data_IF_906801920328
#
_entry.id   IF_906801920328
#
_cell.length_a   1.000
_cell.length_b   1.000
_cell.length_c   1.000
_cell.angle_alpha   90.00
_cell.angle_beta   90.00
_cell.angle_gamma   90.00
#
_symmetry.space_group_name_H-M   'P 1'
#
loop_
_entity.id
_entity.type
_entity.pdbx_description
1 polymer ?
#
# COMPACT_ATOMS: atom_id res chain seq x y z
N UNK A 1 -30.27 -13.78 13.70
CA UNK A 1 -29.72 -15.31 14.06
C UNK A 1 -28.15 -13.88 14.07
N UNK A 2 -27.26 -14.75 15.47
CA UNK A 2 -25.88 -14.42 15.02
C UNK A 2 -25.45 -14.49 14.12
N UNK A 3 -24.68 -13.90 13.86
CA UNK A 3 -23.32 -14.12 12.44
C UNK A 3 -22.42 -14.98 12.95
N UNK A 4 -22.00 -15.35 14.11
CA UNK A 4 -20.73 -16.14 14.81
C UNK A 4 -20.98 -16.78 15.94
N UNK A 5 -20.41 -17.82 16.33
CA UNK A 5 -20.32 -18.74 17.64
C UNK A 5 -19.32 -17.75 18.71
N UNK A 6 -18.38 -17.74 18.05
CA UNK A 6 -17.27 -17.01 18.88
C UNK A 6 -16.08 -16.24 17.81
N UNK A 7 -15.32 -15.51 18.77
CA UNK A 7 -14.19 -14.94 17.72
C UNK A 7 -12.83 -14.86 18.23
N UNK A 8 -11.92 -14.56 17.36
CA UNK A 8 -10.26 -14.79 17.78
C UNK A 8 -10.11 -13.27 17.61
N UNK A 9 -8.82 -12.78 18.54
CA UNK A 9 -8.32 -11.65 17.76
C UNK A 9 -7.15 -12.47 17.66
N UNK A 10 -6.63 -12.19 16.23
CA UNK A 10 -4.88 -12.73 16.03
C UNK A 10 -4.54 -10.91 15.87
N UNK A 11 -3.08 -11.46 17.13
CA UNK A 11 -2.56 -10.09 17.29
C UNK A 11 -1.22 -10.43 17.62
N UNK A 12 -0.41 -9.70 18.18
CA UNK A 12 1.24 -9.90 18.84
C UNK A 12 1.70 -9.41 20.11
N UNK A 13 2.29 -9.40 20.53
CA UNK A 13 2.31 -8.59 22.14
C UNK A 13 2.95 -7.09 21.44
N UNK A 14 2.26 -6.43 22.10
CA UNK A 14 2.31 -4.93 22.43
C UNK A 14 1.86 -4.29 21.12
N UNK A 15 0.44 -5.14 20.23
CA UNK A 15 0.04 -4.43 19.04
C UNK A 15 -1.20 -3.42 19.52
N UNK A 16 -1.42 -3.41 21.02
CA UNK A 16 -2.38 -2.93 21.27
C UNK A 16 -3.52 -3.78 21.77
N UNK A 17 -3.58 -4.98 21.75
CA UNK A 17 -4.35 -6.09 22.08
C UNK A 17 -4.91 -5.93 23.24
N UNK A 18 -4.46 -5.75 24.50
CA UNK A 18 -5.08 -5.26 25.76
C UNK A 18 -6.15 -3.74 25.37
N UNK A 19 -6.09 -3.04 24.81
CA UNK A 19 -6.91 -2.07 25.21
C UNK A 19 -8.00 -2.59 24.00
N UNK A 20 -8.24 -3.42 22.90
CA UNK A 20 -8.76 -3.68 22.18
C UNK A 20 -9.69 -4.92 22.97
N UNK A 21 -9.07 -5.23 23.92
CA UNK A 21 -9.66 -6.80 24.31
C UNK A 21 -10.69 -5.76 25.68
N UNK A 22 -10.29 -4.56 26.12
CA UNK A 22 -10.86 -3.61 27.25
C UNK A 22 -12.09 -3.17 26.50
N UNK A 23 -11.87 -2.62 25.25
CA UNK A 23 -13.33 -2.08 24.76
C UNK A 23 -14.48 -2.79 23.82
N UNK A 24 -13.77 -4.20 23.66
CA UNK A 24 -14.62 -5.40 23.04
C UNK A 24 -15.30 -5.79 24.59
N UNK A 25 -15.02 -5.44 25.80
CA UNK A 25 -15.79 -6.32 26.78
C UNK A 25 -16.73 -5.33 27.34
N UNK A 26 -15.94 -4.25 26.76
CA UNK A 26 -17.30 -2.90 26.75
C UNK A 26 -18.69 -3.09 26.12
N UNK A 27 -19.07 -3.82 25.18
CA UNK A 27 -19.61 -4.48 24.53
C UNK A 27 -20.87 -5.52 25.23
N UNK A 28 -22.11 -4.94 25.41
CA UNK A 28 -22.74 -5.91 26.23
C UNK A 28 -23.31 -6.91 25.23
N UNK A 29 -23.26 -8.41 26.02
CA UNK A 29 -23.07 -9.33 25.71
C UNK A 29 -21.90 -9.91 24.83
N UNK A 30 -20.73 -9.61 24.83
CA UNK A 30 -19.53 -9.79 24.42
C UNK A 30 -18.42 -9.80 25.34
N UNK A 31 -17.60 -11.07 25.91
CA UNK A 31 -16.41 -11.16 26.11
C UNK A 31 -15.19 -11.59 25.30
N UNK A 32 -14.34 -11.55 26.08
CA UNK A 32 -13.08 -11.50 25.78
C UNK A 32 -12.32 -12.20 26.51
N UNK A 33 -11.41 -13.34 26.55
CA UNK A 33 -11.14 -14.88 27.98
C UNK A 33 -9.38 -14.34 28.19
N UNK A 34 -9.30 -13.13 27.87
CA UNK A 34 -7.87 -12.78 27.12
C UNK A 34 -7.00 -13.51 26.37
N UNK A 35 -5.72 -13.98 26.76
CA UNK A 35 -4.67 -15.09 25.99
C UNK A 35 -5.45 -16.46 26.66
N UNK A 36 -6.76 -16.97 26.04
CA UNK A 36 -7.45 -18.19 26.77
C UNK A 36 -6.12 -19.35 26.51
N UNK A 37 -5.19 -19.18 25.95
CA UNK A 37 -4.20 -20.33 24.90
C UNK A 37 -3.04 -19.81 24.95
N UNK A 38 -2.32 -19.18 25.88
CA UNK A 38 -1.23 -19.19 26.39
C UNK A 38 -0.55 -20.16 27.11
N UNK A 39 0.64 -20.46 27.12
CA UNK A 39 1.31 -21.68 27.72
C UNK A 39 1.31 -21.79 29.10
N UNK A 40 1.40 -20.24 29.78
CA UNK A 40 1.67 -20.00 30.86
C UNK A 40 1.10 -19.66 31.99
N UNK A 41 0.02 -19.43 30.97
CA UNK A 41 -1.43 -18.73 32.26
C UNK A 41 -2.61 -19.53 31.20
N UNK A 42 -3.85 -19.05 32.51
CA UNK A 42 -5.14 -19.59 31.94
C UNK A 42 -5.50 -18.41 31.90
N UNK A 43 -5.82 -17.11 30.11
CA UNK A 43 -6.38 -16.21 30.02
C UNK A 43 -5.82 -14.75 30.62
N UNK A 44 -5.50 -14.84 31.77
CA UNK A 44 -4.80 -13.43 32.11
C UNK A 44 -3.40 -14.11 33.10
N UNK A 45 -2.84 -13.40 33.00
CA UNK A 45 -1.65 -13.60 34.38
C UNK A 45 -2.16 -13.67 35.88
N UNK A 46 -1.43 -14.62 36.49
CA UNK A 46 -2.13 -15.17 37.88
C UNK A 46 -3.58 -15.83 38.00
N UNK A 47 -4.00 -16.00 36.41
CA UNK A 47 -5.33 -17.02 36.27
C UNK A 47 -4.93 -17.72 36.67
N UNK A 48 -5.66 -19.27 37.11
CA UNK A 48 -5.45 -20.79 37.28
C UNK A 48 -6.73 -21.22 36.40
N UNK A 49 -7.44 -20.23 36.04
CA UNK A 49 -8.72 -21.06 35.34
C UNK A 49 -9.33 -20.09 34.05
N UNK A 50 -10.28 -20.27 32.98
CA UNK A 50 -10.72 -19.80 32.09
C UNK A 50 -11.98 -20.63 31.75
N UNK A 51 -12.76 -19.71 32.33
CA UNK A 51 -14.81 -20.54 32.43
C UNK A 51 -14.44 -22.02 32.97
N UNK A 52 -14.16 -21.42 34.35
CA UNK A 52 -14.23 -22.98 35.27
C UNK A 52 -13.21 -23.94 34.56
N UNK A 53 -12.56 -23.69 33.28
CA UNK A 53 -11.30 -25.10 33.38
C UNK A 53 -10.21 -24.55 33.66
N UNK A 54 -9.57 -25.39 34.14
CA UNK A 54 -8.21 -25.25 34.76
C UNK A 54 -6.77 -25.24 33.82
N UNK A 55 -5.75 -24.23 33.79
CA UNK A 55 -4.60 -24.84 32.95
C UNK A 55 -4.33 -26.07 32.63
N UNK A 56 -4.16 -27.02 33.50
CA UNK A 56 -3.72 -28.66 33.34
C UNK A 56 -4.80 -29.35 32.55
N UNK A 57 -5.93 -28.95 32.77
CA UNK A 57 -7.32 -29.51 32.23
C UNK A 57 -6.99 -28.95 30.41
N UNK A 58 -7.14 -27.78 30.35
CA UNK A 58 -6.68 -27.24 29.06
C UNK A 58 -5.45 -27.29 27.89
N UNK A 59 -4.23 -27.91 28.77
CA UNK A 59 -3.11 -28.47 28.30
C UNK A 59 -3.49 -30.05 27.87
N UNK A 60 -3.99 -30.77 28.55
CA UNK A 60 -4.90 -31.95 28.10
C UNK A 60 -5.58 -31.76 27.00
N UNK A 61 -6.50 -31.54 26.87
CA UNK A 61 -7.65 -31.20 25.94
C UNK A 61 -7.78 -29.45 25.72
N UNK A 62 -6.97 -28.92 24.53
CA UNK A 62 -7.38 -27.56 24.74
C UNK A 62 -8.90 -27.22 23.41
N UNK A 63 -9.14 -28.78 22.70
CA UNK A 63 -10.62 -28.07 21.88
C UNK A 63 -11.64 -28.18 22.64
N UNK A 64 -11.20 -29.12 24.06
CA UNK A 64 -12.92 -28.53 25.23
C UNK A 64 -12.68 -27.03 25.39
N UNK A 65 -11.66 -26.24 25.68
CA UNK A 65 -11.56 -25.19 26.17
C UNK A 65 -12.44 -23.95 24.46
N UNK A 66 -12.07 -24.49 23.40
CA UNK A 66 -13.03 -23.70 22.47
C UNK A 66 -14.59 -23.97 22.56
N UNK A 67 -15.33 -25.43 22.81
CA UNK A 67 -16.13 -25.85 23.03
C UNK A 67 -16.86 -25.06 24.11
N UNK A 68 -16.11 -24.80 25.21
CA UNK A 68 -16.56 -23.83 26.69
C UNK A 68 -16.92 -22.28 26.24
N UNK A 69 -15.64 -21.58 25.32
CA UNK A 69 -15.72 -20.81 24.31
C UNK A 69 -16.92 -20.50 23.92
N UNK A 70 -16.90 -21.49 22.71
CA UNK A 70 -18.38 -21.25 21.68
C UNK A 70 -19.82 -21.66 22.62
N UNK A 71 -19.78 -22.21 23.92
CA UNK A 71 -21.25 -22.52 24.28
C UNK A 71 -21.51 -21.37 25.29
N UNK A 72 -20.65 -20.81 25.62
CA UNK A 72 -20.81 -19.68 27.18
C UNK A 72 -21.69 -18.44 26.14
N UNK A 73 -22.64 -18.00 27.65
CA UNK A 73 -23.53 -17.17 27.03
C UNK A 73 -23.15 -16.08 26.31
N UNK A 74 -23.69 -15.17 25.11
CA UNK A 74 -23.16 -14.15 24.62
C UNK A 74 -22.29 -14.39 23.48
N UNK A 75 -21.67 -13.93 23.42
CA UNK A 75 -20.50 -13.79 21.79
C UNK A 75 -19.02 -13.74 22.90
N UNK A 76 -18.31 -15.03 22.77
CA UNK A 76 -17.66 -15.39 23.62
C UNK A 76 -15.74 -15.72 22.59
N UNK A 77 -14.88 -14.89 23.13
CA UNK A 77 -13.65 -15.03 21.92
C UNK A 77 -12.31 -14.84 22.78
N UNK A 78 -11.41 -14.66 22.60
CA UNK A 78 -10.05 -14.58 22.98
C UNK A 78 -8.92 -14.22 22.05
N UNK A 79 -7.61 -13.62 22.79
CA UNK A 79 -6.82 -13.45 21.96
C UNK A 79 -5.75 -14.57 21.57
N UNK A 80 -5.31 -14.65 20.13
CA UNK A 80 -4.30 -15.54 20.16
C UNK A 80 -3.12 -15.05 19.45
N UNK A 81 -1.69 -15.60 19.69
CA UNK A 81 -0.69 -15.07 19.61
C UNK A 81 0.18 -16.30 18.42
N UNK A 82 1.07 -15.83 18.08
CA UNK A 82 2.23 -17.13 17.51
C UNK A 82 2.79 -18.16 18.35
N UNK A 83 2.83 -17.43 19.39
CA UNK A 83 3.66 -18.39 20.53
C UNK A 83 2.64 -19.28 21.18
N UNK A 84 1.38 -18.67 21.41
CA UNK A 84 0.03 -19.74 21.31
C UNK A 84 0.24 -20.96 21.33
N UNK A 85 -1.10 -22.06 21.70
CA UNK A 85 -0.62 -23.13 21.81
C UNK A 85 -1.32 -23.55 20.19
N UNK A 86 -0.35 -24.08 19.69
CA UNK A 86 -0.65 -24.47 17.87
C UNK A 86 -1.55 -25.59 17.60
N UNK A 87 -2.17 -26.53 18.76
CA UNK A 87 -2.93 -27.76 18.28
C UNK A 87 -4.14 -27.01 18.10
N UNK A 88 -4.72 -25.90 18.37
CA UNK A 88 -6.42 -25.19 18.29
C UNK A 88 -6.26 -24.91 16.67
N UNK A 89 -5.03 -24.06 16.55
CA UNK A 89 -4.82 -22.89 15.26
C UNK A 89 -6.11 -23.49 14.30
N UNK A 90 -5.66 -24.90 13.89
CA UNK A 90 -6.26 -25.23 12.33
C UNK A 90 -7.99 -25.71 12.99
N UNK A 91 -8.70 -25.55 14.04
CA UNK A 91 -9.71 -25.82 14.49
C UNK A 91 -10.45 -24.26 14.31
N UNK A 92 -9.45 -23.24 15.04
CA UNK A 92 -9.87 -21.66 14.77
C UNK A 92 -10.08 -21.51 13.54
N UNK A 93 -9.46 -21.72 12.44
CA UNK A 93 -9.43 -21.07 11.03
C UNK A 93 -10.23 -21.75 10.04
N UNK A 94 -10.07 -22.97 10.71
CA UNK A 94 -11.29 -23.94 9.68
C UNK A 94 -12.96 -23.84 9.83
N UNK A 95 -13.01 -22.81 11.11
CA UNK A 95 -14.47 -22.94 11.43
C UNK A 95 -15.19 -21.61 11.10
N UNK A 96 -15.93 -21.54 10.09
CA UNK A 96 -16.65 -20.16 9.71
C UNK A 96 -17.98 -19.48 10.52
N UNK A 97 -18.22 -20.37 11.79
CA UNK A 97 -18.63 -19.67 12.79
C UNK A 97 -17.57 -19.01 13.84
N UNK A 98 -16.20 -19.05 13.74
CA UNK A 98 -15.61 -18.23 14.37
C UNK A 98 -15.08 -17.09 13.68
N UNK A 99 -15.51 -16.00 14.35
CA UNK A 99 -14.91 -14.52 13.76
C UNK A 99 -13.78 -14.65 14.00
N UNK A 100 -12.85 -13.44 12.72
CA UNK A 100 -11.29 -13.69 12.81
C UNK A 100 -11.27 -11.80 12.53
N UNK A 101 -10.32 -11.77 13.77
CA UNK A 101 -9.91 -10.09 14.11
C UNK A 101 -8.80 -10.35 13.89
N UNK A 102 -7.83 -9.88 13.03
CA UNK A 102 -6.81 -9.53 12.62
C UNK A 102 -5.83 -7.98 13.10
N UNK A 103 -5.22 -7.98 13.92
CA UNK A 103 -4.56 -6.82 15.00
C UNK A 103 -2.96 -7.16 14.61
N UNK A 104 -2.85 -5.63 13.79
CA UNK A 104 -1.38 -5.18 13.37
C UNK A 104 -0.79 -4.30 14.10
N UNK A 105 0.23 -4.00 14.20
CA UNK A 105 1.28 -2.94 14.44
C UNK A 105 2.26 -2.61 13.82
N UNK A 106 3.08 -1.70 13.28
CA UNK A 106 4.36 -1.17 12.89
C UNK A 106 5.39 -2.17 13.92
N UNK A 107 5.55 -3.43 13.26
CA UNK A 107 6.71 -4.26 14.00
C UNK A 107 8.01 -3.64 14.50
N UNK A 108 8.99 -2.53 14.36
CA UNK A 108 9.52 -1.72 14.93
C UNK A 108 8.60 -1.08 16.32
N UNK A 109 7.87 -0.33 16.48
CA UNK A 109 7.34 -0.26 16.92
C UNK A 109 6.90 -1.01 18.67
N UNK A 110 6.29 -2.14 17.86
CA UNK A 110 5.97 -3.31 19.16
C UNK A 110 7.74 -3.75 19.45
N UNK A 111 8.59 -4.10 18.62
CA UNK A 111 9.50 -4.70 19.43
C UNK A 111 10.47 -3.53 20.00
N UNK A 112 10.78 -2.49 19.81
CA UNK A 112 11.34 -1.05 20.69
C UNK A 112 9.87 -1.42 22.13
N UNK A 113 8.68 -1.07 22.23
CA UNK A 113 7.55 -1.47 23.00
C UNK A 113 8.37 -2.82 23.89
N UNK A 114 8.55 -3.86 23.30
CA UNK A 114 8.99 -4.75 23.76
C UNK A 114 10.58 -4.87 24.69
N UNK A 115 11.23 -4.12 23.90
CA UNK A 115 12.57 -4.62 24.19
C UNK A 115 12.67 -3.43 25.70
N UNK A 116 11.91 -2.48 25.86
CA UNK A 116 11.66 -0.99 27.04
C UNK A 116 10.90 -1.96 27.95
N UNK A 117 9.72 -2.74 27.81
CA UNK A 117 9.00 -3.09 29.09
C UNK A 117 10.01 -4.69 29.46
N UNK A 118 11.05 -5.17 28.88
CA UNK A 118 11.67 -6.42 29.03
C UNK A 118 13.11 -5.67 29.91
N UNK A 119 13.46 -4.57 29.74
CA UNK A 119 14.31 -3.77 30.28
C UNK A 119 13.81 -3.30 31.99
N UNK A 120 12.66 -2.58 31.90
CA UNK A 120 11.54 -2.19 32.91
C UNK A 120 11.34 -3.22 33.64
N UNK A 121 10.74 -3.98 33.27
CA UNK A 121 9.84 -4.94 34.22
C UNK A 121 8.20 -4.93 34.46
N UNK A 122 7.98 -3.47 33.38
CA UNK A 122 6.55 -2.96 33.52
C UNK A 122 5.89 -3.42 32.36
N UNK A 123 4.78 -4.17 32.98
CA UNK A 123 3.95 -4.96 31.69
C UNK A 123 2.58 -3.97 31.64
N UNK A 124 2.19 -3.04 32.48
CA UNK A 124 1.10 -2.62 32.41
C UNK A 124 1.65 -1.00 33.02
N UNK A 125 1.45 0.20 32.32
CA UNK A 125 1.44 1.82 32.69
C UNK A 125 0.23 2.06 33.71
N UNK A 126 0.26 1.88 34.47
CA UNK A 126 -0.18 2.17 35.96
C UNK A 126 0.09 3.24 37.12
N UNK A 127 1.20 2.87 36.62
CA UNK A 127 1.78 4.21 37.82
C UNK A 127 2.89 5.23 37.05
N UNK A 128 2.98 6.55 37.28
CA UNK A 128 3.44 7.57 36.42
C UNK A 128 4.82 8.61 37.40
N UNK A 129 5.07 7.39 38.36
CA UNK A 129 6.05 8.52 39.27
C UNK A 129 7.95 7.76 39.19
N UNK A 130 7.86 7.00 38.15
CA UNK A 130 9.23 6.55 38.06
C UNK A 130 9.79 6.87 36.12
N UNK A 131 10.00 8.10 35.61
CA UNK A 131 11.05 8.00 34.31
C UNK A 131 12.01 7.75 34.86
N UNK A 132 12.87 6.63 35.25
CA UNK A 132 14.16 7.00 34.76
C UNK A 132 14.80 5.92 33.58
N UNK A 133 15.31 7.05 32.63
CA UNK A 133 16.21 6.58 31.21
C UNK A 133 16.22 5.14 30.82
N UNK A 134 14.76 5.23 30.07
CA UNK A 134 14.37 4.59 29.07
C UNK A 134 14.41 4.59 27.61
N UNK A 135 16.15 4.59 27.64
CA UNK A 135 16.82 4.09 26.34
C UNK A 135 16.76 2.41 25.59
N UNK A 136 16.73 2.04 25.06
CA UNK A 136 17.40 0.57 24.44
C UNK A 136 18.23 -0.17 23.30
N UNK A 137 19.20 -0.86 23.73
CA UNK A 137 20.00 -0.81 22.78
C UNK A 137 18.87 -1.78 21.44
N UNK A 138 19.00 -1.80 20.03
CA UNK A 138 18.45 -1.84 19.39
C UNK A 138 19.24 -3.30 18.62
N UNK A 139 19.14 -4.71 18.03
CA UNK A 139 19.86 -5.84 17.69
C UNK A 139 18.94 -6.26 16.75
N UNK A 140 20.24 -6.16 15.61
CA UNK A 140 19.23 -6.46 14.20
C UNK A 140 19.01 -7.77 13.80
N UNK A 141 19.95 -8.52 14.64
CA UNK A 141 19.35 -10.26 14.35
C UNK A 141 18.31 -10.74 15.07
N UNK A 142 18.35 -9.45 16.10
CA UNK A 142 17.22 -10.20 17.01
C UNK A 142 15.35 -9.67 16.56
N UNK A 143 15.51 -8.56 15.69
CA UNK A 143 14.63 -7.72 15.54
C UNK A 143 14.21 -8.67 13.94
N UNK A 144 15.53 -8.72 13.35
CA UNK A 144 15.12 -9.83 11.85
C UNK A 144 14.37 -11.01 12.34
N UNK A 145 14.92 -11.85 12.98
CA UNK A 145 14.35 -13.47 13.61
C UNK A 145 12.67 -12.53 14.14
N UNK A 146 12.50 -11.84 14.83
CA UNK A 146 10.88 -11.61 15.32
C UNK A 146 10.48 -10.93 14.14
N UNK A 147 11.00 -10.28 13.27
CA UNK A 147 9.90 -9.65 12.20
C UNK A 147 9.64 -10.95 11.25
N UNK A 148 10.62 -11.89 10.87
CA UNK A 148 10.54 -13.33 10.22
C UNK A 148 9.30 -14.14 11.15
N UNK A 149 9.00 -14.38 11.93
CA UNK A 149 8.12 -14.86 12.68
C UNK A 149 6.82 -14.24 12.71
N UNK A 150 6.69 -13.11 12.81
CA UNK A 150 5.52 -11.88 12.70
C UNK A 150 4.95 -12.61 10.92
N UNK A 151 5.61 -12.22 10.22
CA UNK A 151 5.64 -12.50 8.90
C UNK A 151 4.94 -13.83 8.39
N UNK A 152 5.63 -15.11 8.85
CA UNK A 152 5.43 -16.26 8.42
C UNK A 152 4.13 -16.29 9.14
N UNK A 153 3.81 -15.78 10.38
CA UNK A 153 2.06 -15.97 10.84
C UNK A 153 1.35 -14.93 10.05
N UNK A 154 1.99 -13.91 9.75
CA UNK A 154 0.50 -13.76 9.03
C UNK A 154 0.36 -13.89 7.46
N UNK A 155 1.52 -14.84 6.78
CA UNK A 155 1.33 -15.55 5.66
C UNK A 155 0.33 -16.27 6.13
N UNK A 156 0.91 -17.16 7.23
CA UNK A 156 -0.20 -18.22 7.17
C UNK A 156 -1.75 -17.93 7.63
N UNK A 157 -2.04 -17.08 8.17
CA UNK A 157 -3.20 -16.62 8.51
C UNK A 157 -3.91 -16.13 6.94
N UNK A 158 -3.60 -15.22 6.10
CA UNK A 158 -3.75 -15.21 4.98
C UNK A 158 -3.80 -16.39 4.01
N UNK A 159 -3.05 -16.93 3.64
CA UNK A 159 -3.20 -18.09 3.10
C UNK A 159 -4.77 -19.21 3.63
N UNK A 160 -4.72 -19.23 5.18
CA UNK A 160 -5.68 -19.79 5.03
C UNK A 160 -7.31 -19.68 4.99
N UNK A 161 -7.17 -18.18 4.98
CA UNK A 161 -8.83 -17.25 4.81
C UNK A 161 -8.88 -17.45 3.78
N UNK A 162 -7.93 -17.21 2.33
CA UNK A 162 -7.86 -17.25 1.02
C UNK A 162 -8.59 -19.07 0.54
N UNK A 163 -7.54 -20.28 1.18
CA UNK A 163 -8.19 -21.06 0.97
C UNK A 163 -9.58 -21.51 1.17
N UNK A 164 -9.88 -21.14 2.75
CA UNK A 164 -11.22 -21.52 3.21
C UNK A 164 -12.52 -20.49 2.64
N UNK A 165 -12.29 -19.49 1.50
CA UNK A 165 -12.78 -18.81 1.63
C UNK A 165 -13.79 -17.72 2.17
N UNK A 166 -12.64 -17.69 3.77
CA UNK A 166 -13.32 -16.84 4.85
C UNK A 166 -12.72 -15.43 4.85
N UNK A 167 -13.37 -14.56 5.65
CA UNK A 167 -12.30 -13.06 5.83
C UNK A 167 -11.95 -13.05 7.18
N UNK A 168 -11.63 -11.80 7.49
CA UNK A 168 -11.16 -11.09 9.19
C UNK A 168 -11.01 -9.78 9.09
N UNK A 169 -12.04 -9.39 10.09
CA UNK A 169 -11.88 -7.67 10.19
C UNK A 169 -10.67 -7.24 10.62
N UNK A 170 -10.10 -6.25 9.59
CA UNK A 170 -8.60 -5.66 10.04
C UNK A 170 -8.48 -4.62 10.87
N UNK A 171 -7.34 -4.36 11.73
CA UNK A 171 -7.21 -3.37 12.63
C UNK A 171 -5.75 -3.42 12.75
N UNK A 172 -5.30 -2.04 12.13
CA UNK A 172 -3.97 -1.61 12.48
C UNK A 172 -4.02 -0.71 14.18
N UNK A 173 -2.74 -0.75 14.93
CA UNK A 173 -2.57 -0.25 16.20
C UNK A 173 -3.71 1.43 16.68
N UNK A 174 -3.32 1.86 15.18
CA UNK A 174 -3.65 3.65 15.27
C UNK A 174 -5.25 3.51 15.27
N UNK A 175 -6.38 3.01 14.62
CA UNK A 175 -7.70 2.80 14.35
C UNK A 175 -8.29 2.31 15.33
N UNK A 176 -7.53 1.63 16.60
CA UNK A 176 -8.11 1.42 18.25
C UNK A 176 -8.28 2.85 18.86
N UNK A 177 -7.83 3.73 18.17
CA UNK A 177 -8.07 5.04 18.69
C UNK A 177 -9.38 5.58 18.06
N UNK A 178 -9.94 4.63 17.38
CA UNK A 178 -11.49 5.69 16.42
C UNK A 178 -12.76 4.56 16.90
N UNK A 179 -13.46 5.41 17.69
CA UNK A 179 -15.04 4.68 18.05
C UNK A 179 -15.65 4.37 17.33
N UNK A 180 -16.40 5.34 15.93
CA UNK A 180 -16.51 4.56 14.57
C UNK A 180 -15.88 3.40 14.33
N UNK A 181 -14.78 2.96 14.30
CA UNK A 181 -14.09 1.55 13.60
C UNK A 181 -14.46 0.52 15.24
N UNK A 182 -14.47 0.81 15.96
CA UNK A 182 -14.56 -0.29 17.31
C UNK A 182 -15.91 -0.61 17.00
N UNK A 183 -16.79 0.18 16.34
CA UNK A 183 -18.48 -0.07 16.23
C UNK A 183 -18.26 -0.55 14.86
N UNK A 184 -17.94 -0.26 14.23
CA UNK A 184 -17.64 -0.97 12.61
C UNK A 184 -17.21 -2.47 13.51
N UNK A 185 -16.51 -2.72 14.27
CA UNK A 185 -16.11 -3.99 14.69
C UNK A 185 -17.18 -4.70 14.94
N UNK A 186 -17.68 -4.22 16.20
CA UNK A 186 -19.50 -4.65 17.04
C UNK A 186 -20.41 -5.28 16.00
N UNK A 187 -20.18 -4.41 14.66
CA UNK A 187 -21.41 -4.92 14.07
C UNK A 187 -20.75 -6.10 12.84
N UNK A 188 -19.59 -5.87 12.50
CA UNK A 188 -18.58 -7.52 12.02
C UNK A 188 -19.15 -8.32 12.70
N UNK A 189 -18.92 -8.12 13.87
CA UNK A 189 -19.54 -9.36 15.01
C UNK A 189 -20.76 -10.01 15.38
N UNK A 190 -21.94 -9.02 14.80
CA UNK A 190 -23.08 -9.26 14.54
C UNK A 190 -23.58 -9.01 15.96
N UNK A 191 -23.11 -7.66 16.49
CA UNK A 191 -23.49 -6.99 17.99
C UNK A 191 -24.01 -6.03 18.18
N UNK A 192 -24.95 -5.89 18.61
CA UNK A 192 -26.32 -4.87 18.53
C UNK A 192 -25.62 -3.58 19.64
N UNK A 193 -24.69 -3.82 20.43
CA UNK A 193 -24.25 -3.23 21.56
C UNK A 193 -23.17 -2.07 20.90
N UNK A 194 -23.26 -0.53 21.16
CA UNK A 194 -22.25 0.08 20.64
C UNK A 194 -21.24 1.10 21.41
N UNK A 195 -20.49 1.34 21.85
CA UNK A 195 -19.46 2.07 22.66
C UNK A 195 -19.80 4.01 22.06
N UNK A 196 -20.37 4.60 23.28
CA UNK A 196 -20.44 5.75 23.27
C UNK A 196 -18.98 6.86 23.15
N UNK A 197 -18.11 5.86 23.74
CA UNK A 197 -16.90 6.00 24.15
C UNK A 197 -15.89 5.20 23.96
N UNK A 198 -14.32 5.43 24.09
CA UNK A 198 -13.37 4.31 24.19
C UNK A 198 -12.62 4.27 25.69
N UNK A 199 -12.67 3.09 26.08
CA UNK A 199 -11.76 3.35 27.63
C UNK A 199 -10.52 4.05 27.64
N UNK A 200 -11.26 5.08 28.87
CA UNK A 200 -9.73 6.11 28.97
C UNK A 200 -8.73 5.64 29.92
N UNK A 201 -8.45 4.61 30.65
CA UNK A 201 -7.71 3.92 31.46
C UNK A 201 -6.37 3.65 30.50
N UNK A 202 -6.28 3.41 29.55
CA UNK A 202 -5.03 3.39 28.57
C UNK A 202 -4.82 4.30 27.63
N UNK A 203 -4.37 6.11 28.62
CA UNK A 203 -4.13 7.11 28.12
C UNK A 203 -2.84 7.14 27.13
N UNK A 204 -2.41 7.59 26.10
CA UNK A 204 -1.41 7.99 25.46
C UNK A 204 -0.36 8.76 26.24
N UNK A 205 0.21 8.71 26.71
CA UNK A 205 1.16 9.47 27.94
C UNK A 205 2.20 9.91 26.45
N UNK A 206 2.73 10.99 26.05
CA UNK A 206 3.29 11.09 24.87
C UNK A 206 4.93 10.46 24.87
N UNK A 207 4.27 9.28 23.41
CA UNK A 207 5.49 8.67 23.60
C UNK A 207 6.83 9.42 22.92
N UNK A 208 8.17 9.49 23.60
CA UNK A 208 9.31 9.49 23.14
C UNK A 208 9.56 8.90 21.51
N UNK A 209 9.93 9.99 20.54
CA UNK A 209 10.27 9.74 19.13
C UNK A 209 10.66 8.22 19.69
N UNK A 210 11.28 7.49 18.17
CA UNK A 210 12.03 6.34 17.94
C UNK A 210 13.79 6.75 18.45
N UNK A 211 13.95 8.11 18.00
CA UNK A 211 15.47 8.09 17.52
C UNK A 211 15.66 8.07 19.58
N UNK A 212 15.02 8.66 20.08
CA UNK A 212 15.18 8.63 21.80
C UNK A 212 14.89 7.84 22.56
N UNK A 213 14.20 6.87 21.85
CA UNK A 213 14.04 5.50 22.80
C UNK A 213 15.06 4.29 22.16
N UNK A 214 15.90 4.51 20.93
CA UNK A 214 17.08 3.62 20.43
C UNK A 214 18.31 4.36 20.62
N UNK A 215 19.33 3.79 21.39
CA UNK A 215 20.43 4.32 21.40
C UNK A 215 21.71 4.11 20.44
N UNK A 216 21.77 3.20 19.94
CA UNK A 216 21.86 3.21 18.21
C UNK A 216 21.02 2.81 17.01
N UNK A 217 20.44 4.07 17.05
CA UNK A 217 19.19 4.40 16.15
C UNK A 217 19.41 3.82 14.44
N UNK A 218 21.17 4.80 14.39
CA UNK A 218 21.65 4.46 13.14
C UNK A 218 21.62 3.12 12.60
N UNK A 219 22.03 2.52 13.33
CA UNK A 219 22.33 0.57 13.26
C UNK A 219 20.20 0.26 12.96
N UNK A 220 19.68 0.94 13.82
CA UNK A 220 18.08 0.45 13.43
C UNK A 220 17.97 0.96 11.50
N UNK A 221 18.54 2.11 11.83
CA UNK A 221 18.13 2.80 10.44
C UNK A 221 18.53 1.88 9.15
N UNK A 222 20.00 1.60 9.15
CA UNK A 222 20.25 1.02 8.27
C UNK A 222 19.64 -0.41 8.16
N UNK A 223 19.71 -0.97 9.49
CA UNK A 223 18.74 -2.77 9.35
C UNK A 223 17.32 -2.79 8.76
N UNK A 224 17.03 -1.58 8.85
CA UNK A 224 14.95 -1.17 8.38
C UNK A 224 15.24 -0.60 6.98
N UNK A 225 16.46 -0.31 6.29
CA UNK A 225 16.53 0.36 5.17
C UNK A 225 17.11 -1.33 3.92
N UNK A 226 18.00 -1.53 4.79
CA UNK A 226 18.19 -3.12 4.44
C UNK A 226 16.70 -4.14 4.45
N UNK A 227 15.73 -4.31 5.19
CA UNK A 227 14.85 -5.29 5.31
C UNK A 227 13.61 -4.64 4.04
N UNK A 228 13.25 -3.24 4.48
CA UNK A 228 12.28 -2.78 3.53
C UNK A 228 12.51 -2.85 1.83
N UNK A 229 13.74 -2.66 1.42
CA UNK A 229 14.54 -3.09 -0.19
C UNK A 229 13.63 -4.25 -0.08
N UNK A 230 13.41 -5.40 0.98
CA UNK A 230 12.99 -6.44 0.61
C UNK A 230 11.59 -6.73 0.65
N UNK A 231 10.91 -5.53 1.42
CA UNK A 231 9.76 -5.72 2.12
C UNK A 231 8.17 -4.64 1.33
N UNK A 232 9.33 -4.11 0.63
CA UNK A 232 8.37 -3.27 -0.72
C UNK A 232 7.05 -3.49 -1.40
N UNK A 233 6.51 -5.13 -1.39
CA UNK A 233 5.99 -6.03 -1.73
C UNK A 233 4.68 -6.27 -0.80
N UNK A 234 4.59 -5.77 0.36
CA UNK A 234 3.82 -5.74 1.10
C UNK A 234 3.17 -4.66 2.26
N UNK A 235 3.60 -3.64 1.87
CA UNK A 235 2.02 -2.38 2.05
C UNK A 235 0.88 -2.72 1.22
N UNK A 236 -0.47 -2.72 1.89
CA UNK A 236 -1.56 -2.68 1.01
C UNK A 236 -1.28 -1.48 0.04
N UNK A 237 -1.40 -2.04 -1.27
CA UNK A 237 -1.05 -1.32 -2.58
C UNK A 237 -2.77 -0.77 -2.44
N UNK A 238 -3.51 0.40 -1.90
CA UNK A 238 -4.58 1.04 -2.17
C UNK A 238 -4.46 1.67 -3.67
N UNK A 239 -3.71 1.65 -4.14
CA UNK A 239 -3.74 2.02 -5.84
C UNK A 239 -4.56 0.58 -6.53
N UNK A 240 -5.98 0.96 -7.70
CA UNK A 240 -6.30 0.23 -7.62
C UNK A 240 -5.73 -0.57 -8.83
N UNK A 241 -6.05 -2.21 -9.15
CA UNK A 241 -4.87 -2.74 -10.22
C UNK A 241 -5.65 -2.30 -11.33
N UNK A 242 -4.66 -2.49 -12.49
CA UNK A 242 -4.59 -2.02 -14.08
C UNK A 242 -5.08 -3.14 -14.76
N UNK A 243 -5.94 -2.99 -15.62
CA UNK A 243 -6.03 -4.30 -16.72
C UNK A 243 -4.83 -3.72 -17.91
N UNK A 244 -5.30 -5.01 -18.91
CA UNK A 244 -4.31 -4.30 -19.71
C UNK A 244 -4.21 -3.21 -20.63
N UNK A 245 -5.13 -2.42 -20.92
CA UNK A 245 -5.10 -1.56 -21.71
C UNK A 245 -4.75 -1.42 -23.29
N UNK A 246 -5.65 -2.71 -23.61
CA UNK A 246 -5.20 -2.99 -25.20
C UNK A 246 -5.88 -2.08 -26.27
N UNK A 247 -6.64 -1.43 -25.79
CA UNK A 247 -7.18 -0.47 -26.80
C UNK A 247 -6.25 0.79 -27.02
N UNK A 248 -5.10 0.84 -25.71
CA UNK A 248 -4.31 1.92 -25.87
C UNK A 248 -3.64 1.79 -27.34
N UNK A 249 -2.73 0.91 -27.33
CA UNK A 249 -1.85 0.31 -27.80
C UNK A 249 -1.41 0.51 -29.48
N UNK A 250 -0.43 0.89 -29.98
CA UNK A 250 -0.21 1.13 -31.05
C UNK A 250 1.06 0.40 -32.05
N UNK A 251 0.58 -0.34 -32.89
CA UNK A 251 1.46 -0.69 -33.91
C UNK A 251 1.70 -0.10 -34.95
N UNK A 252 3.05 -0.10 -35.80
CA UNK A 252 3.95 0.56 -36.79
C UNK A 252 2.59 -0.39 -37.79
N UNK A 253 2.43 0.32 -39.13
CA UNK A 253 2.12 0.13 -40.14
C UNK A 253 2.39 -1.18 -40.87
N UNK A 254 3.76 -1.69 -40.60
CA UNK A 254 3.97 -2.83 -41.40
C UNK A 254 5.47 -3.27 -40.74
N UNK A 255 6.01 -2.60 -40.20
CA UNK A 255 6.95 -3.14 -39.51
C UNK A 255 6.02 -3.82 -38.12
N UNK A 256 7.12 -4.82 -37.74
CA UNK A 256 6.71 -5.95 -36.08
C UNK A 256 7.07 -5.30 -35.07
N UNK A 257 6.58 -3.73 -34.67
CA UNK A 257 6.77 -3.21 -33.56
C UNK A 257 5.47 -2.77 -32.75
N UNK A 258 5.37 -3.33 -31.37
CA UNK A 258 4.42 -2.63 -30.67
C UNK A 258 4.35 -1.60 -29.30
N UNK A 259 4.00 -0.40 -29.64
CA UNK A 259 4.10 0.20 -28.49
C UNK A 259 3.09 0.18 -27.47
N UNK A 260 3.10 0.18 -26.10
CA UNK A 260 2.30 0.07 -25.16
C UNK A 260 2.70 1.18 -24.48
N UNK A 261 1.43 2.42 -24.59
CA UNK A 261 1.60 3.57 -24.21
C UNK A 261 1.53 3.71 -22.77
N UNK A 262 2.16 4.31 -21.80
CA UNK A 262 2.31 5.01 -20.58
C UNK A 262 1.82 6.50 -20.75
N UNK A 263 0.54 6.31 -19.81
CA UNK A 263 -0.08 7.89 -19.60
C UNK A 263 0.87 8.69 -19.20
N UNK A 264 1.13 10.20 -19.63
CA UNK A 264 1.48 11.15 -19.42
C UNK A 264 3.36 11.16 -19.94
N UNK A 265 3.54 9.63 -20.49
CA UNK A 265 4.84 9.31 -20.80
C UNK A 265 5.02 10.79 -22.30
N UNK A 266 6.16 9.81 -23.20
CA UNK A 266 6.48 11.14 -24.66
C UNK A 266 5.79 10.47 -25.82
N UNK A 267 4.00 9.97 -25.71
CA UNK A 267 3.55 9.12 -26.63
C UNK A 267 3.41 9.89 -27.50
N UNK A 268 3.33 11.28 -27.53
CA UNK A 268 3.27 12.06 -28.92
C UNK A 268 4.46 11.50 -29.83
N UNK A 269 5.62 11.91 -29.21
CA UNK A 269 7.06 11.82 -29.67
C UNK A 269 7.29 10.40 -30.28
N UNK A 270 6.87 8.98 -29.40
CA UNK A 270 7.03 7.94 -29.44
C UNK A 270 6.16 7.09 -30.82
N UNK A 271 4.91 7.63 -31.12
CA UNK A 271 3.67 7.67 -32.39
C UNK A 271 4.47 7.85 -33.60
N UNK A 272 4.83 9.08 -33.95
CA UNK A 272 5.91 10.31 -34.53
C UNK A 272 6.89 8.97 -35.00
N UNK A 273 7.65 9.13 -34.29
CA UNK A 273 8.97 8.23 -34.58
C UNK A 273 8.50 6.61 -35.01
N UNK A 274 7.27 5.82 -34.20
CA UNK A 274 6.64 4.48 -34.86
C UNK A 274 6.49 4.43 -36.29
N UNK A 275 5.60 5.30 -36.85
CA UNK A 275 4.96 5.52 -37.80
C UNK A 275 5.63 6.27 -38.66
N UNK A 276 7.17 7.09 -38.65
CA UNK A 276 8.05 7.27 -39.43
C UNK A 276 8.90 6.30 -39.61
N UNK A 277 9.13 4.93 -39.00
CA UNK A 277 9.75 4.07 -38.92
C UNK A 277 9.36 3.07 -40.63
N UNK A 278 8.22 3.25 -40.87
CA UNK A 278 7.58 2.89 -41.83
C UNK A 278 7.00 3.81 -43.31
N UNK A 279 7.72 4.64 -42.82
CA UNK A 279 7.51 6.42 -44.09
C UNK A 279 5.83 6.71 -43.97
N UNK A 280 5.54 6.26 -42.69
CA UNK A 280 4.17 6.63 -42.47
C UNK A 280 3.65 8.01 -41.84
N UNK A 281 2.75 8.21 -42.26
CA UNK A 281 1.69 9.57 -41.13
C UNK A 281 1.48 8.54 -39.79
N UNK A 282 1.26 9.64 -38.36
CA UNK A 282 0.87 8.61 -37.10
C UNK A 282 -0.62 8.72 -36.95
N UNK A 283 -1.42 8.80 -38.12
CA UNK A 283 -2.74 8.41 -38.48
C UNK A 283 -2.39 7.11 -38.92
N UNK A 284 -1.64 6.35 -39.46
CA UNK A 284 -1.63 5.32 -40.27
C UNK A 284 -1.06 4.31 -39.00
N UNK A 285 -0.82 4.49 -37.75
CA UNK A 285 -0.21 3.58 -36.89
C UNK A 285 -1.63 2.48 -36.43
N UNK A 286 -1.73 1.60 -36.55
CA UNK A 286 -2.56 0.29 -36.23
C UNK A 286 -2.91 0.96 -34.46
N UNK A 287 -4.32 1.01 -34.42
CA UNK A 287 -4.45 1.69 -33.00
C UNK A 287 -6.32 0.85 -32.81
N UNK A 288 -6.23 0.96 -31.45
CA UNK A 288 -7.71 0.72 -30.99
C UNK A 288 -8.09 -1.03 -30.73
N UNK A 289 -7.06 -1.41 -31.05
CA UNK A 289 -7.04 -3.13 -30.75
C UNK A 289 -8.16 -3.50 -29.50
N UNK A 290 -8.97 -4.68 -29.82
CA UNK A 290 -9.32 -5.46 -28.71
C UNK A 290 -8.12 -6.52 -28.83
N UNK A 291 -8.50 -7.25 -27.90
CA UNK A 291 -7.85 -8.68 -27.35
C UNK A 291 -7.72 -9.70 -28.82
N UNK A 292 -9.05 -9.85 -29.14
CA UNK A 292 -8.80 -10.83 -30.64
C UNK A 292 -7.90 -10.00 -31.46
N UNK A 293 -8.23 -8.57 -32.37
CA UNK A 293 -7.36 -8.54 -33.34
C UNK A 293 -5.87 -8.07 -32.70
N UNK A 294 -5.30 -7.97 -31.92
CA UNK A 294 -4.17 -7.99 -31.23
C UNK A 294 -3.39 -9.27 -31.31
N UNK A 295 -4.10 -10.53 -31.10
CA UNK A 295 -3.78 -11.77 -30.95
C UNK A 295 -3.70 -11.81 -32.43
N UNK A 296 -4.51 -11.33 -33.43
CA UNK A 296 -4.65 -11.47 -34.94
C UNK A 296 -3.37 -10.95 -35.36
N UNK A 297 -2.92 -10.07 -35.23
CA UNK A 297 -1.74 -9.14 -35.53
C UNK A 297 -0.74 -9.78 -34.69
N UNK A 298 -0.43 -10.26 -33.51
CA UNK A 298 1.06 -10.84 -33.37
C UNK A 298 1.11 -12.18 -33.66
N UNK A 299 -0.21 -12.93 -34.10
CA UNK A 299 0.06 -14.14 -35.32
C UNK A 299 0.47 -13.72 -36.75
N UNK A 300 0.28 -12.58 -37.53
CA UNK A 300 0.38 -12.01 -38.19
C UNK A 300 1.95 -11.54 -39.00
N UNK A 301 2.23 -11.33 -37.45
CA UNK A 301 4.14 -10.86 -37.14
C UNK A 301 4.87 -11.51 -36.67
N UNK A 302 5.51 -12.69 -36.94
CA UNK A 302 6.34 -13.57 -36.01
C UNK A 302 7.72 -12.49 -35.73
N UNK A 303 7.90 -12.74 -34.97
CA UNK A 303 9.29 -11.95 -34.31
C UNK A 303 9.14 -10.86 -34.22
N UNK A 304 7.36 -10.13 -34.04
CA UNK A 304 7.06 -8.55 -33.30
C UNK A 304 8.05 -8.59 -32.06
N UNK A 305 8.23 -7.04 -31.85
CA UNK A 305 8.80 -6.70 -30.17
C UNK A 305 7.59 -5.38 -29.97
N UNK A 306 7.80 -5.52 -28.40
CA UNK A 306 6.96 -4.68 -28.17
C UNK A 306 7.77 -3.86 -27.19
N UNK A 307 7.12 -2.90 -26.71
CA UNK A 307 8.30 -2.08 -25.96
C UNK A 307 6.79 -0.83 -25.00
N UNK A 308 7.49 -0.51 -24.34
CA UNK A 308 7.43 1.03 -23.50
C UNK A 308 8.20 1.92 -23.09
N UNK A 309 7.76 3.02 -22.75
CA UNK A 309 9.15 3.99 -22.34
C UNK A 309 8.27 4.72 -21.01
N UNK A 310 9.53 5.06 -20.11
CA UNK A 310 9.13 5.57 -18.84
C UNK A 310 10.03 6.85 -18.79
N UNK A 311 8.90 7.40 -18.07
CA UNK A 311 9.47 9.15 -17.49
C UNK A 311 9.90 8.87 -16.30
N UNK A 312 10.47 9.92 -16.08
CA UNK A 312 11.02 10.42 -15.09
C UNK A 312 10.04 10.51 -14.27
N UNK A 313 9.44 10.46 -12.80
CA UNK A 313 8.30 10.26 -11.46
C UNK A 313 8.31 11.92 -11.89
N UNK A 314 9.17 13.01 -11.90
CA UNK A 314 8.95 14.25 -11.84
C UNK A 314 8.20 15.06 -12.56
N UNK A 315 8.95 14.76 -14.05
CA UNK A 315 8.51 14.99 -15.39
C UNK A 315 7.72 14.60 -15.71
N UNK A 316 6.89 13.46 -14.97
CA UNK A 316 5.68 12.47 -15.81
C UNK A 316 4.33 13.34 -14.68
N UNK A 317 4.48 13.10 -13.75
CA UNK A 317 3.50 13.92 -12.36
C UNK A 317 3.21 15.32 -13.12
N UNK A 318 4.37 16.44 -13.42
CA UNK A 318 4.25 17.36 -14.01
C UNK A 318 3.71 17.68 -15.17
N UNK A 319 3.89 16.71 -16.44
CA UNK A 319 2.84 16.94 -17.91
C UNK A 319 1.67 16.15 -17.33
N UNK A 320 1.53 15.71 -16.79
CA UNK A 320 0.04 15.20 -16.40
C UNK A 320 -0.38 16.27 -15.54
N UNK A 321 0.05 17.03 -14.59
CA UNK A 321 -0.74 18.51 -14.10
C UNK A 321 -0.74 19.41 -15.36
N UNK A 322 -0.29 19.85 -16.23
CA UNK A 322 -0.04 21.00 -17.26
C UNK A 322 -0.99 20.11 -18.23
N UNK A 323 -1.21 19.11 -18.41
CA UNK A 323 -1.94 18.96 -20.07
C UNK A 323 -3.32 18.93 -19.59
N UNK A 324 -3.35 17.64 -18.31
CA UNK A 324 -5.41 17.38 -17.98
C UNK A 324 -5.84 18.58 -17.05
N UNK A 325 -4.60 18.73 -15.90
CA UNK A 325 -5.06 19.93 -14.40
C UNK A 325 -5.07 21.46 -15.23
N UNK A 326 -3.91 21.98 -15.36
CA UNK A 326 -3.44 22.87 -16.07
C UNK A 326 -4.33 23.93 -17.36
N UNK A 327 -3.82 23.18 -18.16
CA UNK A 327 -4.52 23.46 -19.11
C UNK A 327 -6.02 23.14 -19.51
N UNK A 328 -6.56 24.20 -20.37
CA UNK A 328 -8.10 24.50 -19.89
C UNK A 328 -8.94 23.98 -21.76
N UNK A 329 -8.19 23.08 -22.35
CA UNK A 329 -8.23 22.70 -24.10
C UNK A 329 -9.06 21.50 -23.89
N UNK A 330 -9.88 20.80 -25.17
CA UNK A 330 -9.39 19.62 -25.48
C UNK A 330 -8.79 18.75 -24.55
N UNK A 331 -9.37 18.14 -24.11
CA UNK A 331 -8.75 16.86 -23.36
C UNK A 331 -8.32 16.91 -22.42
N UNK A 332 -8.95 18.57 -21.46
CA UNK A 332 -8.15 18.53 -20.05
C UNK A 332 -9.59 18.08 -19.35
N UNK A 333 -9.14 17.95 -17.92
CA UNK A 333 -10.13 17.69 -16.82
C UNK A 333 -11.14 18.60 -16.08
N UNK A 334 -12.03 19.06 -16.30
CA UNK A 334 -12.39 20.22 -15.82
C UNK A 334 -13.32 20.09 -14.77
N UNK A 335 -14.01 19.00 -14.57
CA UNK A 335 -14.60 18.44 -13.33
C UNK A 335 -13.25 18.57 -11.92
N UNK A 336 -12.32 17.76 -12.62
CA UNK A 336 -11.25 17.79 -11.51
C UNK A 336 -10.86 18.35 -10.97
N UNK A 337 -9.81 19.58 -11.75
CA UNK A 337 -9.46 21.02 -11.73
C UNK A 337 -11.21 21.91 -10.82
N UNK A 338 -12.16 21.59 -10.77
CA UNK A 338 -12.79 22.41 -10.26
C UNK A 338 -13.40 21.94 -8.47
N UNK A 339 -12.65 20.81 -8.73
CA UNK A 339 -12.25 19.78 -7.57
C UNK A 339 -11.40 20.42 -6.80
N UNK A 340 -10.15 20.23 -7.44
CA UNK A 340 -8.54 21.11 -7.17
C UNK A 340 -8.91 22.40 -6.16
N UNK A 341 -9.88 23.00 -6.90
CA UNK A 341 -10.00 24.16 -7.06
C UNK A 341 -10.34 24.63 -5.50
N UNK A 342 -11.70 23.84 -5.87
CA UNK A 342 -12.77 24.18 -4.40
C UNK A 342 -12.41 23.16 -2.85
N UNK A 343 -11.80 22.57 -3.48
CA UNK A 343 -11.39 21.38 -2.33
C UNK A 343 -10.05 20.82 -1.66
N UNK A 344 -9.16 20.70 -2.93
CA UNK A 344 -7.70 20.85 -2.51
C UNK A 344 -7.32 22.55 -2.00
N UNK A 345 -7.36 23.61 -2.50
CA UNK A 345 -7.77 25.08 -2.79
C UNK A 345 -6.43 25.37 -3.78
N UNK A 346 -6.19 24.35 -4.75
CA UNK A 346 -5.31 24.92 -5.44
C UNK A 346 -5.58 25.91 -6.62
N UNK A 347 -4.75 27.13 -5.87
CA UNK A 347 -4.88 28.30 -6.57
C UNK A 347 -4.36 27.65 -8.38
N UNK A 348 -5.49 27.98 -9.28
CA UNK A 348 -5.17 27.85 -10.69
C UNK A 348 -5.83 28.95 -11.36
N UNK A 349 -5.24 29.40 -12.24
CA UNK A 349 -6.18 30.57 -13.41
C UNK A 349 -7.52 30.43 -13.94
N UNK A 350 -8.12 30.99 -13.87
CA UNK A 350 -9.35 30.72 -14.15
C UNK A 350 -9.41 30.36 -16.03
N UNK A 351 -8.45 31.21 -17.15
CA UNK A 351 -7.82 30.40 -18.49
C UNK A 351 -6.51 30.09 -18.37
N UNK A 352 -5.96 28.90 -18.60
CA UNK A 352 -4.47 29.04 -19.21
C UNK A 352 -4.37 28.94 -20.85
N UNK A 353 -3.19 29.44 -21.35
CA UNK A 353 -2.58 30.78 -20.61
C UNK A 353 -2.73 31.93 -20.01
N UNK A 354 -1.86 32.45 -18.78
CA UNK A 354 -2.63 33.30 -18.77
C UNK A 354 -1.29 34.09 -18.34
N UNK A 355 -1.45 35.61 -18.59
CA UNK A 355 0.18 36.08 -18.28
C UNK A 355 0.02 36.66 -16.52
N UNK A 356 -0.60 36.64 -16.06
CA UNK A 356 -0.29 36.68 -14.46
C UNK A 356 -0.04 35.26 -13.22
N UNK A 357 0.16 34.13 -14.31
CA UNK A 357 -0.16 33.17 -14.00
C UNK A 357 1.80 32.23 -13.51
N UNK A 358 2.35 33.00 -12.72
CA UNK A 358 4.30 32.88 -12.82
C UNK A 358 4.65 31.61 -11.68
N UNK A 359 6.05 31.98 -12.42
CA UNK A 359 6.59 30.88 -11.84
C UNK A 359 6.69 29.98 -10.05
N UNK A 360 5.99 31.34 -9.35
CA UNK A 360 6.00 30.91 -8.40
C UNK A 360 4.26 30.45 -8.00
N UNK A 361 3.41 30.80 -8.32
CA UNK A 361 1.92 30.17 -8.77
C UNK A 361 1.89 29.05 -9.27
N UNK A 362 2.84 28.26 -10.57
CA UNK A 362 2.98 27.58 -10.85
C UNK A 362 3.66 26.47 -9.93
N UNK A 363 4.75 26.91 -9.35
CA UNK A 363 5.14 25.83 -8.03
C UNK A 363 4.05 25.67 -7.26
N UNK A 364 3.18 26.24 -6.52
CA UNK A 364 2.28 26.53 -5.57
C UNK A 364 1.22 25.19 -6.15
N UNK A 365 0.46 25.58 -7.13
CA UNK A 365 -0.37 24.78 -7.64
C UNK A 365 0.12 23.22 -7.63
N UNK A 366 1.17 22.99 -8.51
CA UNK A 366 2.21 22.01 -8.59
C UNK A 366 1.91 20.74 -7.45
N UNK A 367 2.80 21.52 -6.50
CA UNK A 367 2.36 21.11 -4.96
C UNK A 367 1.43 20.52 -4.52
N UNK A 368 0.58 21.67 -4.70
CA UNK A 368 -1.65 20.94 -4.49
C UNK A 368 -1.36 19.90 -5.30
N UNK A 369 -1.77 19.68 -6.39
CA UNK A 369 -1.57 19.22 -7.16
C UNK A 369 -1.41 17.37 -6.64
N UNK A 370 0.10 17.24 -6.41
CA UNK A 370 0.71 16.51 -5.70
C UNK A 370 0.07 15.81 -4.80
N UNK A 371 -0.26 16.84 -3.46
CA UNK A 371 -1.46 16.24 -2.77
C UNK A 371 -2.31 15.55 -2.50
N UNK A 372 -3.00 16.22 -3.28
CA UNK A 372 -4.15 15.46 -4.08
C UNK A 372 -3.93 14.32 -4.91
N UNK A 373 -2.98 13.96 -5.49
CA UNK A 373 -2.29 12.66 -6.27
C UNK A 373 -2.30 12.12 -5.33
N UNK A 374 -1.36 12.14 -4.05
CA UNK A 374 -1.06 11.11 -2.97
C UNK A 374 -2.06 11.17 -2.20
N UNK A 375 -3.52 11.96 -2.04
CA UNK A 375 -4.21 11.04 -0.99
C UNK A 375 -5.41 10.35 -2.56
N UNK A 376 -5.45 10.64 -3.50
CA UNK A 376 -5.71 9.67 -4.43
C UNK A 376 -5.65 8.29 -4.69
N UNK A 377 -4.21 7.89 -4.61
CA UNK A 377 -3.39 6.65 -5.09
C UNK A 377 -3.63 5.82 -3.48
N UNK A 378 -3.48 6.57 -2.43
CA UNK A 378 -3.92 6.52 -0.82
C UNK A 378 -5.69 6.07 -0.55
N UNK A 379 -6.74 6.21 -1.29
CA UNK A 379 -7.80 5.74 -1.67
C UNK A 379 -8.68 6.80 -0.88
N UNK A 380 -8.19 7.95 -0.30
CA UNK A 380 -8.70 8.60 0.61
C UNK A 380 -9.25 9.69 -0.27
N UNK A 381 -9.45 9.47 -1.31
CA UNK A 381 -10.71 10.88 -2.17
C UNK A 381 -11.58 9.82 -3.27
N UNK A 382 -12.84 10.59 -3.22
CA UNK A 382 -13.56 9.92 -4.34
C UNK A 382 -13.63 10.03 -5.92
N UNK A 383 -12.35 10.21 -6.33
CA UNK A 383 -11.95 10.90 -7.32
C UNK A 383 -11.44 9.01 -7.71
N UNK A 384 -11.48 8.83 -8.94
CA UNK A 384 -10.79 7.68 -9.94
C UNK A 384 -9.24 7.82 -9.96
N UNK A 385 -8.58 6.58 -9.75
CA UNK A 385 -7.26 6.98 -9.87
C UNK A 385 -7.35 6.88 -11.61
N UNK A 386 -6.59 7.96 -12.17
CA UNK A 386 -6.39 7.93 -13.12
C UNK A 386 -5.06 7.52 -14.12
N UNK A 387 -5.39 7.18 -15.68
CA UNK A 387 -4.15 6.58 -15.47
C UNK A 387 -2.82 7.54 -16.10
N UNK A 388 -2.63 8.78 -16.12
CA UNK A 388 -2.48 9.85 -16.48
C UNK A 388 -1.49 10.51 -14.64
N UNK A 389 -1.68 9.52 -14.08
CA UNK A 389 -1.05 9.70 -12.74
C UNK A 389 -0.99 8.75 -11.71
N UNK A 390 -1.41 7.30 -11.87
CA UNK A 390 -1.26 6.29 -11.59
C UNK A 390 0.15 6.27 -11.51
N UNK A 391 0.68 4.80 -10.67
CA UNK A 391 2.22 4.30 -10.78
C UNK A 391 2.49 3.65 -12.31
N UNK A 392 3.82 4.14 -12.47
CA UNK A 392 4.03 3.62 -13.99
C UNK A 392 4.49 2.09 -13.78
N UNK A 393 4.71 1.57 -12.52
CA UNK A 393 4.80 0.13 -11.99
C UNK A 393 3.87 -0.33 -12.09
N UNK A 394 2.49 0.41 -11.44
CA UNK A 394 1.28 -0.43 -11.55
C UNK A 394 0.71 -0.56 -12.96
N UNK A 395 0.52 0.42 -14.00
CA UNK A 395 0.64 0.38 -15.18
C UNK A 395 1.34 -0.74 -16.37
N UNK A 396 2.73 -0.95 -15.95
CA UNK A 396 3.52 -2.06 -16.42
C UNK A 396 3.01 -3.26 -16.20
N UNK A 397 3.05 -3.44 -14.79
CA UNK A 397 1.92 -4.82 -14.02
C UNK A 397 0.81 -4.97 -14.95
N UNK A 398 -0.02 -4.39 -15.14
CA UNK A 398 -1.14 -4.34 -15.79
C UNK A 398 -1.00 -4.61 -17.53
N UNK A 399 -0.41 -4.59 -17.84
CA UNK A 399 0.02 -4.80 -19.43
C UNK A 399 0.04 -6.30 -19.35
N UNK A 400 1.28 -6.73 -18.61
CA UNK A 400 1.29 -8.37 -18.00
C UNK A 400 0.06 -9.53 -18.31
N UNK A 401 -0.93 -8.87 -18.20
CA UNK A 401 -2.23 -9.64 -17.82
C UNK A 401 -2.64 -9.84 -19.29
N UNK A 402 -2.36 -9.75 -20.71
CA UNK A 402 -2.40 -9.76 -21.88
C UNK A 402 -0.95 -9.17 -22.78
N UNK A 403 -0.06 -8.55 -22.43
CA UNK A 403 1.15 -8.35 -23.38
C UNK A 403 2.16 -7.58 -22.61
N UNK A 404 3.08 -8.20 -22.26
CA UNK A 404 5.07 -8.28 -21.97
C UNK A 404 5.42 -7.39 -22.66
N UNK A 405 5.64 -6.21 -22.16
CA UNK A 405 6.73 -5.78 -23.28
C UNK A 405 8.03 -5.87 -23.02
N UNK A 406 8.46 -6.36 -24.31
CA UNK A 406 10.25 -7.17 -24.67
C UNK A 406 10.81 -6.32 -24.20
N UNK A 407 11.06 -4.88 -24.21
CA UNK A 407 12.02 -3.93 -23.80
C UNK A 407 11.26 -2.40 -22.78
N UNK A 408 11.75 -2.32 -21.57
CA UNK A 408 11.13 -1.05 -21.06
C UNK A 408 12.17 0.18 -21.54
N UNK A 409 11.67 0.91 -22.09
CA UNK A 409 13.13 2.10 -22.12
C UNK A 409 12.90 3.00 -21.12
N UNK A 410 14.12 4.21 -21.86
CA UNK A 410 13.42 5.40 -20.82
C UNK A 410 13.48 6.71 -21.51
N UNK A 411 12.99 7.73 -21.12
CA UNK A 411 12.82 8.91 -21.60
C UNK A 411 14.13 9.55 -21.84
N UNK A 412 15.08 9.39 -21.06
CA UNK A 412 16.46 10.12 -20.77
C UNK A 412 17.36 9.66 -21.97
N UNK A 413 17.39 8.34 -22.47
CA UNK A 413 17.98 7.64 -23.55
C UNK A 413 17.26 6.79 -24.63
N UNK A 414 16.13 7.24 -25.08
CA UNK A 414 15.30 7.32 -25.73
C UNK A 414 15.59 7.28 -26.91
N UNK A 415 16.51 8.33 -27.71
CA UNK A 415 17.20 8.05 -29.07
C UNK A 415 18.15 6.37 -29.28
N UNK A 416 18.84 6.52 -28.46
CA UNK A 416 19.97 5.08 -28.35
C UNK A 416 19.12 3.90 -27.68
N UNK A 417 17.96 3.95 -26.96
CA UNK A 417 17.22 2.76 -26.78
C UNK A 417 16.52 2.39 -28.20
N UNK A 418 15.82 3.27 -29.08
CA UNK A 418 15.12 2.97 -29.73
C UNK A 418 15.92 2.31 -31.32
N UNK A 419 17.44 3.21 -30.84
CA UNK A 419 18.67 2.96 -32.31
C UNK A 419 18.63 1.47 -32.18
N UNK A 420 18.98 0.83 -30.51
CA UNK A 420 19.17 -0.52 -30.32
C UNK A 420 17.54 -1.39 -30.82
N UNK A 421 16.41 -1.10 -30.93
CA UNK A 421 15.20 -1.84 -30.55
C UNK A 421 15.22 -1.30 -32.49
N UNK A 422 15.08 -0.80 -33.29
CA UNK A 422 15.24 -0.88 -34.65
C UNK A 422 16.48 -1.68 -35.33
N UNK A 423 17.75 -1.44 -34.52
CA UNK A 423 18.90 -3.10 -35.45
C UNK A 423 18.26 -4.11 -35.02
N UNK A 424 17.51 -4.77 -33.87
CA UNK A 424 16.72 -5.72 -32.98
C UNK A 424 15.76 -6.73 -34.64
N UNK A 425 15.30 -5.76 -34.91
CA UNK A 425 14.07 -5.71 -36.00
C UNK A 425 14.86 -5.66 -37.59
N UNK A 426 16.08 -5.69 -37.84
CA UNK A 426 16.53 -5.35 -39.02
C UNK A 426 16.56 -3.86 -39.76
N UNK A 427 16.12 -3.12 -38.83
CA UNK A 427 16.65 -1.79 -39.57
C UNK A 427 17.69 -1.24 -39.94
N UNK A 428 18.37 -0.67 -40.37
CA UNK A 428 20.25 -0.46 -40.70
C UNK A 428 19.92 1.31 -40.10
N UNK A 429 18.75 1.98 -40.51
CA UNK A 429 18.53 3.34 -39.93
C UNK A 429 17.17 3.49 -39.23
N UNK A 430 17.16 4.81 -38.48
CA UNK A 430 15.63 5.19 -37.98
C UNK A 430 15.32 6.19 -38.03
N UNK A 431 14.31 6.86 -38.23
CA UNK A 431 13.95 8.06 -37.69
C UNK A 431 15.07 8.74 -36.85
N UNK A 432 14.84 10.25 -36.70
CA UNK A 432 15.16 10.76 -35.16
C UNK A 432 14.12 11.16 -34.52
N UNK A 433 14.27 10.81 -32.74
CA UNK A 433 13.36 11.22 -32.04
C UNK A 433 12.77 12.45 -31.74
N UNK A 434 11.78 12.81 -32.01
CA UNK A 434 11.08 14.58 -31.62
C UNK A 434 10.90 15.26 -30.11
N UNK A 435 10.65 15.85 -30.16
CA UNK A 435 10.68 16.58 -28.79
C UNK A 435 9.42 15.80 -28.10
N UNK A 436 10.26 15.22 -26.94
CA UNK A 436 9.48 14.34 -25.85
C UNK A 436 8.57 15.33 -24.88
N UNK A 437 9.28 16.22 -24.16
CA UNK A 437 8.30 17.36 -23.35
C UNK A 437 8.65 18.57 -23.61
N UNK A 438 7.14 19.10 -23.90
CA UNK A 438 7.59 20.34 -23.97
C UNK A 438 7.29 21.45 -22.55
N UNK A 439 6.66 20.72 -21.65
CA UNK A 439 6.69 21.24 -20.20
C UNK A 439 8.06 21.67 -19.91
N UNK A 440 9.08 20.69 -20.08
CA UNK A 440 10.30 20.39 -19.43
C UNK A 440 11.10 21.86 -19.03
N UNK A 441 11.00 23.08 -20.11
CA UNK A 441 11.30 24.45 -19.64
C UNK A 441 10.80 25.17 -18.14
N UNK A 442 9.27 24.73 -18.08
CA UNK A 442 8.40 25.17 -16.96
C UNK A 442 8.43 24.39 -15.60
N UNK A 443 9.18 23.17 -16.10
CA UNK A 443 9.22 22.18 -14.74
C UNK A 443 10.79 22.58 -14.68
N UNK A 444 12.03 23.23 -14.94
CA UNK A 444 13.05 23.25 -14.73
C UNK A 444 13.04 24.76 -13.68
N UNK A 445 11.97 25.55 -14.35
CA UNK A 445 11.91 27.37 -13.57
C UNK A 445 11.17 27.05 -12.29
N UNK A 446 10.52 25.70 -12.02
CA UNK A 446 9.88 25.27 -10.42
C UNK A 446 10.41 23.76 -9.82
N UNK A 447 11.37 23.31 -10.47
CA UNK A 447 12.31 22.20 -9.65
C UNK A 447 13.41 22.87 -8.57
N UNK A 448 12.47 22.22 -7.48
CA UNK A 448 13.62 22.21 -6.37
C UNK A 448 13.81 21.10 -5.71
N UNK A 449 14.19 20.94 -4.69
CA UNK A 449 14.28 19.56 -3.55
C UNK A 449 12.89 19.52 -2.78
N UNK A 450 12.20 20.79 -2.59
CA UNK A 450 10.49 20.24 -2.23
C UNK A 450 9.85 19.46 -3.35
N UNK A 451 9.36 19.79 -4.64
CA UNK A 451 9.11 19.23 -5.58
C UNK A 451 9.82 17.94 -5.49
N UNK A 452 11.16 17.69 -5.60
CA UNK A 452 11.36 15.90 -5.55
C UNK A 452 10.63 15.59 -4.59
N UNK A 453 10.68 15.87 -2.91
CA UNK A 453 10.49 15.14 -2.19
C UNK A 453 9.26 14.96 -2.56
N UNK A 454 8.23 15.78 -2.68
CA UNK A 454 6.81 15.59 -2.59
C UNK A 454 6.60 14.27 -4.28
N UNK A 455 7.23 14.33 -5.07
CA UNK A 455 7.07 13.79 -6.22
C UNK A 455 7.38 11.76 -5.68
N UNK A 456 8.71 12.17 -5.28
CA UNK A 456 8.98 10.67 -4.22
C UNK A 456 8.03 10.32 -3.16
N UNK A 457 7.68 11.02 -2.50
CA UNK A 457 6.38 10.87 -1.55
C UNK A 457 5.22 10.04 -1.81
N UNK A 458 4.51 10.55 -3.17
CA UNK A 458 3.84 10.36 -4.39
C UNK A 458 3.75 8.97 -5.00
N UNK A 459 5.23 8.67 -5.67
CA UNK A 459 5.64 7.85 -7.02
C UNK A 459 6.81 7.20 -6.05
N UNK A 460 7.10 6.71 -4.32
CA UNK A 460 7.95 6.20 -4.29
C UNK A 460 8.28 4.69 -4.81
N UNK A 461 7.21 3.98 -5.28
CA UNK A 461 6.95 2.75 -5.87
C UNK A 461 7.60 2.99 -7.39
N UNK A 462 7.08 3.81 -7.97
CA UNK A 462 8.63 3.95 -9.30
C UNK A 462 10.13 4.37 -9.49
N UNK A 463 10.05 5.03 -8.07
CA UNK A 463 11.57 5.51 -7.91
C UNK A 463 12.33 4.02 -7.26
N UNK A 464 11.74 3.34 -6.58
CA UNK A 464 12.09 1.84 -6.31
C UNK A 464 12.24 0.84 -7.58
N UNK A 465 10.76 0.21 -7.51
CA UNK A 465 10.62 -0.21 -9.27
C UNK A 465 12.07 -0.26 -10.04
N UNK A 466 11.36 1.52 -10.85
CA UNK A 466 12.51 1.34 -12.02
C UNK A 466 13.84 2.28 -11.57
N UNK A 467 14.59 1.76 -10.30
CA UNK A 467 15.87 2.87 -9.98
C UNK A 467 15.93 4.33 -10.14
N UNK A 468 15.29 5.41 -10.29
CA UNK A 468 15.04 6.48 -10.45
C UNK A 468 15.68 7.26 -9.40
N UNK A 469 16.64 7.89 -9.49
CA UNK A 469 17.98 8.78 -9.16
C UNK A 469 16.74 10.57 -9.01
N UNK A 470 17.32 11.36 -8.54
CA UNK A 470 16.70 13.00 -8.08
C UNK A 470 16.91 13.23 -10.06
N UNK A 471 15.68 14.25 -10.22
CA UNK A 471 15.35 14.54 -11.47
C UNK A 471 16.74 15.52 -11.73
N UNK A 472 17.45 15.46 -13.27
CA UNK A 472 18.54 16.10 -13.48
C UNK A 472 18.22 16.65 -14.68
#
# INVERSE_FOLDING_TARGET
MARFESFVVFAEMRTGSNFLEANINALDGVTCHGEAFNPNFAGYPNKDAVLGMTRDARDADPHALLDLVRSAPGLNGFRYFNSHDGRVFDAIMDDPACAKIILSRNPIESYASWKIAKATGQWKLTDVKRLREDTVTFDSAEFERHLEKIQKFQLRLLGRLQRSGQTAFYLDYEDLQDVDVMNGLARFLGVDARLEELDRSLKKQNPKTMAEKIENFDEMEATLARIDRFNLNRTPNFEPRRGPSVPSFCAAPETGLLYLPLRAGPERAVRTWLAALDDAPPDALRSGFSQTSLRDWKRSHPGHRSFTVLRHPVARAHAAFCDKILATGAGSYVGIRKLLVQTFKVALPPTYPDDAYDAAAHRAAFLGYLKFVKANLGGQTGVRVDSHWATQANAVQGFAEFAVPDLVLREATLEDDLAILAAQIGKEMMPQVGETDPHRALLRSIYDQDVEAAVREVYQRDYDAFGFGDYV
#
